data_IF_206603126020
#
_entry.id   IF_206603126020
#
_cell.length_a   1.000
_cell.length_b   1.000
_cell.length_c   1.000
_cell.angle_alpha   90.00
_cell.angle_beta   90.00
_cell.angle_gamma   90.00
#
_symmetry.space_group_name_H-M   'P 1'
#
loop_
_entity.id
_entity.type
_entity.pdbx_description
1 polymer ?
#
# COMPACT_ATOMS: atom_id res chain seq x y z
N UNK A 1 -24.30 -72.91 -1.74
CA UNK A 1 -23.31 -71.56 -1.74
C UNK A 1 -24.21 -70.61 -0.79
N UNK A 2 -23.22 -70.06 -0.03
CA UNK A 2 -23.75 -68.96 1.08
C UNK A 2 -24.57 -67.82 0.28
N UNK A 3 -25.82 -67.62 0.38
CA UNK A 3 -26.05 -66.31 -0.26
C UNK A 3 -25.81 -65.54 0.84
N UNK A 4 -25.24 -64.46 1.64
CA UNK A 4 -24.99 -63.53 2.21
C UNK A 4 -26.23 -62.89 2.71
N UNK A 5 -26.67 -63.36 3.80
CA UNK A 5 -28.35 -62.76 4.53
C UNK A 5 -28.19 -61.23 4.88
N UNK A 6 -28.76 -60.45 3.67
CA UNK A 6 -28.46 -58.61 4.31
C UNK A 6 -29.43 -59.04 5.25
N UNK A 7 -29.17 -59.45 6.55
CA UNK A 7 -29.97 -58.70 8.31
C UNK A 7 -29.85 -57.44 8.21
N UNK A 8 -31.23 -56.95 8.02
CA UNK A 8 -31.77 -55.82 8.04
C UNK A 8 -32.11 -55.29 9.64
N UNK A 9 -31.40 -54.92 10.61
CA UNK A 9 -31.66 -54.20 11.49
C UNK A 9 -32.11 -53.07 11.66
N UNK A 10 -33.05 -53.01 11.81
CA UNK A 10 -33.97 -51.59 11.97
C UNK A 10 -35.18 -50.92 10.80
N UNK A 11 -35.14 -52.12 9.43
CA UNK A 11 -36.35 -51.63 8.70
C UNK A 11 -36.06 -50.82 7.44
N UNK A 12 -35.28 -50.83 7.14
CA UNK A 12 -35.28 -49.59 5.88
C UNK A 12 -33.78 -49.63 5.09
N UNK A 13 -33.75 -50.41 4.19
CA UNK A 13 -32.60 -50.25 3.68
C UNK A 13 -32.93 -49.45 1.86
N UNK A 14 -31.91 -48.58 2.21
CA UNK A 14 -31.71 -47.44 0.71
C UNK A 14 -30.51 -48.24 -0.02
N UNK A 15 -31.23 -47.65 -1.16
CA UNK A 15 -30.72 -48.23 -2.67
C UNK A 15 -30.61 -47.01 -3.20
N UNK A 16 -29.56 -46.98 -3.75
CA UNK A 16 -28.94 -45.46 -5.07
C UNK A 16 -28.93 -46.63 -6.30
N UNK A 17 -30.07 -45.74 -7.17
CA UNK A 17 -29.94 -46.22 -8.70
C UNK A 17 -28.99 -46.26 -9.52
N UNK A 18 -28.68 -46.68 -10.63
CA UNK A 18 -27.60 -46.19 -11.97
C UNK A 18 -28.21 -44.88 -12.57
N UNK A 19 -29.41 -44.33 -12.14
CA UNK A 19 -30.10 -42.98 -12.26
C UNK A 19 -29.90 -42.01 -11.36
N UNK A 20 -28.63 -42.31 -10.08
CA UNK A 20 -28.58 -41.64 -9.33
C UNK A 20 -29.88 -41.59 -8.22
N UNK A 21 -31.05 -42.06 -8.05
CA UNK A 21 -32.19 -41.67 -7.20
C UNK A 21 -32.19 -43.06 -6.57
N UNK A 22 -32.32 -42.15 -5.16
CA UNK A 22 -32.81 -42.77 -4.15
C UNK A 22 -33.83 -43.80 -3.99
N UNK A 23 -33.93 -44.78 -3.70
CA UNK A 23 -35.04 -45.76 -3.41
C UNK A 23 -35.32 -46.51 -1.93
N UNK A 24 -36.02 -46.98 -1.54
CA UNK A 24 -36.23 -47.64 -0.14
C UNK A 24 -36.25 -49.15 -0.89
N UNK A 25 -35.54 -50.25 -0.67
CA UNK A 25 -35.86 -51.67 -0.83
C UNK A 25 -37.51 -52.17 0.41
N UNK A 26 -38.01 -52.83 -0.59
CA UNK A 26 -39.18 -53.16 0.29
C UNK A 26 -38.64 -54.65 0.84
N UNK A 27 -38.78 -55.50 2.00
CA UNK A 27 -38.87 -56.71 2.76
C UNK A 27 -39.15 -57.76 1.40
N UNK A 28 -37.88 -58.60 0.87
CA UNK A 28 -38.10 -59.33 -0.60
C UNK A 28 -37.88 -58.74 -1.50
N UNK A 29 -37.72 -57.62 -1.97
CA UNK A 29 -37.08 -56.93 -2.91
C UNK A 29 -35.87 -57.62 -3.26
N UNK A 30 -35.28 -57.64 -4.30
CA UNK A 30 -34.02 -57.85 -4.71
C UNK A 30 -33.66 -56.68 -5.10
N UNK A 31 -32.14 -56.22 -5.38
CA UNK A 31 -31.77 -54.87 -5.72
C UNK A 31 -31.29 -55.50 -6.85
N UNK A 32 -31.22 -54.45 -8.10
CA UNK A 32 -30.79 -54.69 -9.51
C UNK A 32 -29.23 -54.37 -9.48
N UNK A 33 -28.87 -55.23 -10.52
CA UNK A 33 -27.32 -55.21 -10.87
C UNK A 33 -27.10 -53.85 -11.06
N UNK A 34 -25.79 -53.32 -10.39
CA UNK A 34 -25.29 -51.79 -10.40
C UNK A 34 -25.64 -50.89 -9.35
N UNK A 35 -26.69 -51.03 -8.33
CA UNK A 35 -27.23 -50.43 -7.57
C UNK A 35 -26.11 -50.52 -6.12
N UNK A 36 -26.27 -49.20 -5.78
CA UNK A 36 -25.50 -49.20 -4.32
C UNK A 36 -26.51 -49.47 -2.98
N UNK A 37 -26.71 -50.14 -1.92
CA UNK A 37 -26.91 -50.44 -1.11
C UNK A 37 -26.35 -49.74 0.15
N UNK A 38 -27.05 -48.82 0.97
CA UNK A 38 -26.60 -48.40 2.10
C UNK A 38 -27.47 -48.73 3.38
N UNK A 39 -27.06 -49.20 4.34
CA UNK A 39 -27.06 -49.65 5.78
C UNK A 39 -26.91 -48.79 6.95
N UNK A 40 -27.21 -48.38 7.85
CA UNK A 40 -26.50 -47.92 8.80
C UNK A 40 -26.06 -48.70 9.80
N UNK A 41 -25.32 -49.06 10.16
CA UNK A 41 -24.63 -49.41 11.08
C UNK A 41 -24.27 -49.09 12.58
N UNK A 42 -25.24 -49.75 13.77
CA UNK A 42 -25.61 -49.10 14.70
C UNK A 42 -24.28 -49.57 15.51
N UNK A 43 -22.97 -50.10 15.47
CA UNK A 43 -22.12 -50.42 16.45
C UNK A 43 -20.98 -49.17 16.01
N UNK A 44 -21.58 -48.28 15.17
CA UNK A 44 -20.48 -47.29 14.71
C UNK A 44 -21.30 -45.84 15.26
N UNK A 45 -21.43 -44.49 15.37
CA UNK A 45 -21.96 -43.95 15.54
C UNK A 45 -22.07 -42.76 13.76
N UNK A 46 -21.43 -43.06 13.20
CA UNK A 46 -21.60 -42.62 11.74
C UNK A 46 -21.17 -43.64 11.04
N UNK A 47 -21.27 -45.15 11.31
CA UNK A 47 -20.82 -46.03 10.51
C UNK A 47 -21.89 -46.30 9.34
N UNK A 48 -21.75 -46.35 8.06
CA UNK A 48 -22.73 -46.93 6.91
C UNK A 48 -21.87 -48.14 6.20
N UNK A 49 -22.61 -49.02 5.92
CA UNK A 49 -21.88 -49.78 5.27
C UNK A 49 -22.85 -50.57 3.99
N UNK A 50 -21.41 -49.74 3.22
CA UNK A 50 -22.05 -49.87 1.21
C UNK A 50 -21.40 -50.83 1.08
N UNK A 51 -22.70 -51.39 0.39
CA UNK A 51 -22.33 -52.71 -0.22
C UNK A 51 -22.48 -52.33 -2.02
N UNK A 52 -22.16 -52.52 -3.30
CA UNK A 52 -22.20 -52.71 -4.97
C UNK A 52 -22.77 -54.11 -5.34
N UNK A 53 -24.10 -53.56 -5.88
CA UNK A 53 -24.54 -55.51 -6.21
C UNK A 53 -23.73 -55.35 -7.64
N UNK A 54 -23.30 -56.48 -8.01
CA UNK A 54 -22.53 -56.80 -8.78
C UNK A 54 -23.32 -58.07 -9.64
N UNK A 55 -22.76 -59.00 -11.07
CA UNK A 55 -23.42 -59.77 -11.77
C UNK A 55 -23.35 -60.81 -10.65
N UNK A 56 -22.11 -61.48 -9.66
CA UNK A 56 -21.69 -62.78 -9.14
C UNK A 56 -21.76 -62.51 -7.75
N UNK A 57 -23.11 -61.51 -7.36
CA UNK A 57 -23.46 -60.65 -5.86
C UNK A 57 -23.24 -59.70 -5.13
N UNK A 58 -22.91 -59.59 -4.01
CA UNK A 58 -23.19 -58.06 -3.55
C UNK A 58 -21.39 -57.96 -2.88
N UNK A 59 -20.74 -56.92 -3.47
CA UNK A 59 -19.49 -56.95 -3.14
C UNK A 59 -19.33 -55.47 -1.60
N UNK A 60 -18.92 -55.52 -0.97
CA UNK A 60 -18.31 -54.71 0.55
C UNK A 60 -17.60 -53.82 -0.33
N UNK A 61 -17.87 -52.61 -0.30
CA UNK A 61 -17.04 -51.23 -0.64
C UNK A 61 -17.56 -49.76 0.66
N UNK A 62 -17.45 -50.39 2.06
CA UNK A 62 -17.38 -48.94 2.72
C UNK A 62 -16.01 -48.51 2.64
N UNK A 63 -15.18 -49.23 2.82
CA UNK A 63 -13.59 -48.46 3.35
C UNK A 63 -13.17 -47.99 2.21
N UNK A 64 -14.06 -48.18 0.86
CA UNK A 64 -13.35 -47.39 -0.48
C UNK A 64 -13.68 -45.80 -0.29
N UNK A 65 -15.82 -45.82 0.12
CA UNK A 65 -16.49 -44.73 0.26
C UNK A 65 -15.75 -43.75 1.14
N UNK A 66 -15.77 -44.71 2.48
CA UNK A 66 -15.01 -43.56 3.90
C UNK A 66 -13.66 -43.05 3.40
N UNK A 67 -12.79 -43.51 2.27
CA UNK A 67 -11.21 -42.51 1.88
C UNK A 67 -12.02 -41.57 0.93
N UNK A 68 -13.26 -41.90 -0.04
CA UNK A 68 -13.27 -40.79 -0.91
C UNK A 68 -13.98 -39.80 0.07
N UNK A 69 -15.01 -40.05 1.09
CA UNK A 69 -15.51 -38.69 1.48
C UNK A 69 -14.87 -38.17 2.13
N UNK A 70 -13.74 -38.91 3.20
CA UNK A 70 -12.68 -38.13 3.55
C UNK A 70 -11.83 -37.16 2.93
N UNK A 71 -10.92 -37.97 1.16
CA UNK A 71 -10.87 -36.99 0.54
C UNK A 71 -11.43 -35.49 0.09
N UNK A 72 -13.21 -35.42 -0.07
CA UNK A 72 -13.93 -34.25 -0.18
C UNK A 72 -14.16 -33.28 0.51
N UNK A 73 -13.95 -34.11 2.08
CA UNK A 73 -13.97 -32.99 3.13
C UNK A 73 -12.75 -32.32 3.57
N UNK A 74 -11.75 -33.12 3.19
CA UNK A 74 -10.17 -32.51 3.03
C UNK A 74 -10.15 -31.42 1.55
N UNK A 75 -11.04 -31.13 0.58
CA UNK A 75 -10.82 -30.41 -0.34
C UNK A 75 -9.74 -31.12 -1.81
N UNK A 76 -10.05 -32.55 -1.48
CA UNK A 76 -8.63 -33.43 -2.12
C UNK A 76 -9.42 -33.46 -3.43
N UNK A 77 -8.69 -33.91 -4.32
CA UNK A 77 -9.83 -34.73 -5.38
C UNK A 77 -9.63 -36.21 -5.26
N UNK A 78 -10.53 -36.69 -5.34
CA UNK A 78 -11.36 -38.33 -4.90
C UNK A 78 -10.80 -39.33 -6.22
N UNK A 79 -10.31 -38.74 -6.98
CA UNK A 79 -9.48 -39.18 -8.68
C UNK A 79 -8.34 -39.52 -8.18
N UNK A 80 -7.59 -38.44 -7.23
CA UNK A 80 -6.08 -38.88 -6.84
C UNK A 80 -5.71 -39.79 -5.73
N UNK A 81 -6.77 -40.39 -4.92
CA UNK A 81 -6.49 -41.54 -3.96
C UNK A 81 -5.77 -42.73 -4.69
N UNK A 82 -6.00 -43.13 -5.83
CA UNK A 82 -5.32 -43.84 -6.43
C UNK A 82 -5.77 -44.69 -7.79
N UNK A 83 -5.47 -45.27 -8.74
CA UNK A 83 -6.12 -45.81 -10.10
C UNK A 83 -7.54 -46.79 -9.81
N UNK A 84 -7.47 -46.81 -8.51
CA UNK A 84 -9.01 -47.65 -8.77
C UNK A 84 -9.90 -46.43 -8.15
N UNK A 85 -10.08 -45.45 -7.85
CA UNK A 85 -10.61 -44.68 -7.70
C UNK A 85 -10.81 -43.08 -8.90
N UNK A 86 -9.50 -43.74 -9.75
CA UNK A 86 -9.77 -42.85 -11.16
C UNK A 86 -10.97 -43.10 -12.16
N UNK A 87 -11.82 -41.59 -12.50
CA UNK A 87 -12.70 -42.28 -13.64
C UNK A 87 -12.36 -43.19 -14.99
N UNK A 88 -13.44 -44.00 -15.11
CA UNK A 88 -12.81 -45.29 -16.35
C UNK A 88 -13.04 -44.40 -17.53
N UNK A 89 -12.81 -43.11 -17.91
CA UNK A 89 -12.87 -42.65 -18.76
C UNK A 89 -12.07 -42.79 -19.72
N UNK A 90 -12.40 -43.27 -21.10
CA UNK A 90 -11.29 -44.16 -21.90
C UNK A 90 -10.90 -45.80 -21.62
N UNK A 91 -11.50 -46.19 -20.77
CA UNK A 91 -11.30 -47.54 -20.69
C UNK A 91 -12.53 -48.59 -21.43
N UNK A 92 -12.40 -49.95 -21.37
CA UNK A 92 -13.59 -50.64 -22.04
C UNK A 92 -15.07 -50.95 -21.39
N UNK A 93 -14.84 -50.61 -20.28
CA UNK A 93 -15.63 -50.59 -19.82
C UNK A 93 -16.37 -49.19 -18.93
N UNK A 94 -15.61 -47.92 -19.60
CA UNK A 94 -16.19 -46.77 -19.19
C UNK A 94 -17.02 -46.36 -20.47
N UNK A 95 -18.14 -45.47 -19.66
CA UNK A 95 -18.82 -44.88 -20.91
C UNK A 95 -18.69 -44.03 -21.39
N UNK A 96 -17.48 -43.61 -21.54
CA UNK A 96 -16.59 -42.78 -22.55
C UNK A 96 -16.06 -43.32 -23.74
N UNK A 97 -16.33 -42.22 -24.69
CA UNK A 97 -15.72 -43.04 -26.33
C UNK A 97 -14.37 -43.44 -26.46
N UNK A 98 -14.09 -44.61 -26.15
CA UNK A 98 -13.15 -45.24 -26.60
C UNK A 98 -11.95 -44.87 -27.99
N UNK A 99 -12.81 -44.80 -29.08
CA UNK A 99 -12.23 -44.83 -30.35
C UNK A 99 -12.87 -43.95 -31.62
N UNK A 100 -12.53 -42.95 -31.01
CA UNK A 100 -13.19 -41.70 -32.25
C UNK A 100 -12.23 -42.15 -33.44
N UNK A 101 -12.89 -42.05 -34.83
CA UNK A 101 -12.12 -42.05 -35.90
C UNK A 101 -11.22 -40.49 -35.52
N UNK A 102 -10.09 -40.27 -36.49
CA UNK A 102 -9.97 -39.42 -36.97
C UNK A 102 -10.11 -38.53 -38.17
N UNK A 103 -10.67 -37.63 -38.53
CA UNK A 103 -10.88 -36.94 -39.59
C UNK A 103 -9.47 -36.66 -40.19
N UNK A 104 -8.97 -36.59 -41.33
CA UNK A 104 -7.87 -36.17 -41.90
C UNK A 104 -8.03 -35.23 -42.50
N UNK A 105 -7.33 -34.24 -42.09
CA UNK A 105 -7.78 -32.69 -42.93
C UNK A 105 -6.93 -32.44 -43.88
N UNK A 106 -7.58 -32.98 -45.37
CA UNK A 106 -6.69 -33.19 -46.51
C UNK A 106 -6.63 -31.51 -47.01
N UNK A 107 -7.09 -30.00 -46.35
CA UNK A 107 -7.12 -29.21 -46.59
C UNK A 107 -5.84 -27.98 -46.12
N UNK A 108 -5.13 -27.02 -46.17
CA UNK A 108 -4.23 -26.27 -45.55
C UNK A 108 -4.48 -26.01 -44.66
N UNK A 109 -4.60 -26.60 -43.30
CA UNK A 109 -4.84 -26.10 -42.06
C UNK A 109 -3.97 -25.08 -41.47
N UNK A 110 -4.98 -23.45 -41.86
CA UNK A 110 -5.14 -22.44 -40.94
C UNK A 110 -5.25 -23.05 -39.55
N UNK A 111 -4.21 -23.51 -38.78
CA UNK A 111 -4.25 -23.08 -37.32
C UNK A 111 -4.81 -21.95 -36.92
N UNK A 112 -5.78 -21.69 -36.55
CA UNK A 112 -6.05 -20.55 -35.77
C UNK A 112 -5.22 -20.93 -34.75
N UNK A 113 -4.56 -19.49 -34.85
CA UNK A 113 -3.91 -19.08 -33.78
C UNK A 113 -4.71 -18.18 -32.78
N UNK A 114 -5.11 -19.34 -31.74
CA UNK A 114 -5.81 -18.69 -30.55
C UNK A 114 -4.44 -17.80 -29.84
N UNK A 115 -4.18 -16.99 -30.87
CA UNK A 115 -3.05 -15.99 -29.78
C UNK A 115 -3.87 -15.35 -29.35
N UNK A 116 -3.41 -16.01 -27.77
CA UNK A 116 -4.32 -15.15 -26.59
C UNK A 116 -3.61 -14.26 -26.42
N UNK A 117 -3.56 -13.16 -27.11
CA UNK A 117 -3.63 -11.91 -27.50
C UNK A 117 -4.55 -11.61 -25.89
N UNK A 118 -3.90 -11.22 -24.59
CA UNK A 118 -4.62 -10.74 -23.72
C UNK A 118 -4.77 -9.10 -23.82
N UNK A 119 -5.67 -8.79 -24.79
CA UNK A 119 -6.18 -7.88 -25.15
C UNK A 119 -6.87 -7.25 -23.68
N UNK A 120 -6.61 -6.51 -22.96
CA UNK A 120 -6.55 -6.17 -21.66
C UNK A 120 -8.17 -5.74 -22.05
N UNK A 121 -9.07 -5.73 -20.90
CA UNK A 121 -10.23 -5.69 -21.03
C UNK A 121 -11.33 -4.78 -21.73
N UNK A 122 -10.73 -3.71 -21.84
CA UNK A 122 -10.80 -3.35 -23.27
C UNK A 122 -12.32 -3.08 -24.10
N UNK A 123 -11.87 -4.64 -24.55
CA UNK A 123 -12.83 -4.82 -25.99
C UNK A 123 -14.07 -5.94 -25.68
N UNK A 124 -14.51 -6.88 -24.44
CA UNK A 124 -15.65 -7.68 -24.09
C UNK A 124 -16.49 -6.66 -23.39
N UNK A 125 -17.53 -6.53 -24.11
CA UNK A 125 -19.06 -6.32 -23.73
C UNK A 125 -19.48 -5.35 -22.46
N UNK A 126 -18.29 -5.16 -22.12
CA UNK A 126 -18.11 -4.03 -20.38
C UNK A 126 -18.11 -3.00 -21.12
N UNK A 127 -18.92 -1.76 -20.26
CA UNK A 127 -18.23 -0.50 -20.36
C UNK A 127 -16.93 -0.26 -19.37
N UNK A 128 -15.66 0.59 -19.60
CA UNK A 128 -14.91 0.91 -18.78
C UNK A 128 -15.69 0.85 -17.35
N UNK A 129 -17.00 1.57 -16.79
CA UNK A 129 -17.29 1.77 -15.72
C UNK A 129 -17.74 -0.19 -15.20
N UNK A 130 -18.07 -0.55 -16.20
CA UNK A 130 -18.66 -1.84 -15.58
C UNK A 130 -17.47 -2.95 -15.43
N UNK A 131 -16.36 -2.82 -16.26
CA UNK A 131 -15.37 -3.29 -15.61
C UNK A 131 -14.49 -3.03 -14.75
N UNK A 132 -14.53 -1.54 -14.19
CA UNK A 132 -14.11 -1.31 -12.88
C UNK A 132 -14.83 -1.70 -11.27
N UNK A 133 -16.15 -2.02 -11.98
CA UNK A 133 -17.11 -2.48 -10.63
C UNK A 133 -17.00 -4.01 -10.46
N UNK A 134 -16.61 -4.68 -11.72
CA UNK A 134 -16.36 -6.40 -11.72
C UNK A 134 -14.80 -6.30 -10.73
N UNK A 135 -13.93 -5.39 -10.95
CA UNK A 135 -12.83 -5.36 -10.63
C UNK A 135 -12.88 -5.11 -9.26
N UNK A 136 -13.74 -4.37 -8.77
CA UNK A 136 -13.70 -3.70 -7.11
C UNK A 136 -14.65 -4.97 -6.40
N UNK A 137 -15.88 -5.85 -7.06
CA UNK A 137 -16.37 -7.23 -7.14
C UNK A 137 -15.15 -7.96 -6.74
N UNK A 138 -14.63 -8.36 -7.90
CA UNK A 138 -13.68 -9.14 -7.94
C UNK A 138 -12.52 -8.83 -6.14
N UNK A 139 -11.95 -7.58 -6.34
CA UNK A 139 -10.62 -7.58 -4.76
C UNK A 139 -11.97 -7.72 -3.83
N UNK A 140 -13.08 -7.08 -3.24
CA UNK A 140 -13.98 -7.46 -2.06
C UNK A 140 -14.26 -9.21 -2.16
N UNK A 141 -13.96 -10.04 -3.08
CA UNK A 141 -14.55 -11.58 -3.13
C UNK A 141 -13.21 -11.83 -2.37
N UNK A 142 -11.96 -12.09 -3.23
CA UNK A 142 -10.84 -12.24 -2.59
C UNK A 142 -10.50 -11.53 -1.20
N UNK A 143 -10.36 -10.67 -1.11
CA UNK A 143 -10.54 -9.66 0.02
C UNK A 143 -11.49 -10.56 1.02
N UNK A 144 -11.49 -11.31 1.30
CA UNK A 144 -12.52 -12.26 2.37
C UNK A 144 -12.42 -11.75 3.86
N UNK A 145 -13.24 -10.60 4.27
CA UNK A 145 -13.02 -9.84 5.26
C UNK A 145 -12.05 -9.57 6.05
N UNK A 146 -11.18 -9.14 5.22
CA UNK A 146 -9.71 -8.15 5.68
C UNK A 146 -10.32 -6.76 5.29
N UNK A 147 -10.89 -6.01 5.77
CA UNK A 147 -10.80 -4.49 6.24
C UNK A 147 -9.66 -4.15 5.35
N UNK A 148 -9.73 -3.57 4.20
CA UNK A 148 -8.52 -2.82 3.51
C UNK A 148 -7.73 -2.57 4.70
N UNK A 149 -6.14 -2.88 4.85
CA UNK A 149 -5.24 -1.70 5.77
C UNK A 149 -5.51 -0.46 4.65
N UNK A 150 -6.23 0.29 5.44
CA UNK A 150 -5.75 2.00 5.15
C UNK A 150 -4.73 1.24 4.90
N UNK A 151 -3.37 1.89 4.00
CA UNK A 151 -2.16 2.05 4.38
C UNK A 151 -2.60 3.69 4.93
N UNK A 152 -2.35 3.62 5.98
CA UNK A 152 -2.55 4.20 7.41
C UNK A 152 -1.43 5.01 7.20
N UNK A 153 -1.34 6.12 6.39
CA UNK A 153 0.14 7.17 6.02
C UNK A 153 0.83 6.99 7.84
N UNK A 154 1.71 6.07 8.41
CA UNK A 154 1.93 7.23 9.44
C UNK A 154 3.04 7.60 9.66
N UNK A 155 2.24 8.95 10.40
CA UNK A 155 2.88 10.54 10.38
C UNK A 155 4.24 9.51 10.73
N UNK A 156 5.32 10.64 10.89
CA UNK A 156 6.94 10.31 10.83
C UNK A 156 7.21 10.18 12.28
N UNK A 157 7.83 9.52 12.57
CA UNK A 157 7.63 8.85 14.17
C UNK A 157 9.44 10.13 14.35
N UNK A 158 9.82 10.98 15.11
CA UNK A 158 11.06 11.86 15.63
C UNK A 158 11.74 10.78 16.63
N UNK A 159 13.01 10.59 16.42
CA UNK A 159 13.85 10.35 17.72
C UNK A 159 14.67 11.61 18.51
N UNK A 160 15.03 11.53 19.62
CA UNK A 160 15.19 12.49 20.28
C UNK A 160 17.32 12.26 19.92
N UNK A 161 17.74 13.63 19.35
CA UNK A 161 18.73 13.48 19.32
C UNK A 161 19.40 13.97 20.72
N UNK A 162 20.76 13.35 21.24
CA UNK A 162 21.40 13.39 22.01
C UNK A 162 22.87 13.61 21.12
N UNK A 163 23.82 14.80 21.74
CA UNK A 163 25.30 14.63 21.73
C UNK A 163 25.61 15.36 22.36
N UNK A 164 27.02 15.17 22.84
CA UNK A 164 27.81 15.97 23.96
C UNK A 164 29.06 16.36 23.62
N UNK A 165 29.46 17.68 23.57
CA UNK A 165 30.72 18.88 22.61
C UNK A 165 31.35 18.57 24.41
N UNK A 166 32.44 19.19 24.29
CA UNK A 166 33.55 20.17 24.98
C UNK A 166 32.89 21.64 25.20
N UNK A 167 33.02 22.37 26.08
CA UNK A 167 32.73 23.86 25.74
C UNK A 167 33.50 24.55 24.69
N UNK A 168 32.83 25.07 24.00
CA UNK A 168 33.54 25.91 22.68
C UNK A 168 33.78 25.34 21.47
N UNK A 169 32.99 24.57 21.31
CA UNK A 169 33.54 23.04 20.00
C UNK A 169 32.27 23.08 19.47
N UNK A 170 32.07 23.72 18.09
CA UNK A 170 30.92 23.61 17.29
C UNK A 170 30.90 22.07 17.26
N UNK A 171 29.53 21.60 16.75
CA UNK A 171 29.15 20.16 16.16
C UNK A 171 28.04 20.38 14.93
N UNK A 172 27.33 19.57 14.26
CA UNK A 172 27.18 19.50 13.06
C UNK A 172 25.88 18.84 13.31
N UNK A 173 24.71 18.11 13.57
CA UNK A 173 23.93 17.11 13.84
C UNK A 173 22.88 17.30 12.68
N UNK A 174 22.87 15.98 12.03
CA UNK A 174 21.56 16.00 11.26
C UNK A 174 20.69 15.27 12.30
N UNK A 175 19.85 16.59 12.08
CA UNK A 175 18.05 16.01 12.94
C UNK A 175 17.45 15.28 12.44
N UNK A 176 17.21 14.84 10.75
CA UNK A 176 16.89 13.56 10.80
C UNK A 176 17.45 12.12 10.14
N UNK A 177 18.40 12.32 10.57
CA UNK A 177 19.25 10.90 10.81
C UNK A 177 19.13 9.68 11.43
N UNK A 178 18.19 10.01 12.44
CA UNK A 178 17.26 9.22 13.77
C UNK A 178 15.99 8.78 13.31
N UNK A 179 15.58 9.84 12.53
CA UNK A 179 13.85 9.49 12.14
C UNK A 179 13.61 8.87 11.15
N UNK A 180 11.97 8.24 11.44
CA UNK A 180 11.38 6.94 10.67
C UNK A 180 10.25 7.54 10.02
N UNK A 181 10.26 7.07 8.53
CA UNK A 181 8.97 7.22 7.60
C UNK A 181 8.48 5.82 7.10
N UNK A 182 7.47 5.35 7.70
CA UNK A 182 7.05 4.38 7.37
C UNK A 182 6.57 4.00 5.97
N UNK A 183 6.92 5.28 4.83
CA UNK A 183 5.84 5.22 3.63
C UNK A 183 7.04 5.61 2.64
N UNK A 184 8.30 5.23 2.79
CA UNK A 184 9.62 5.90 2.02
C UNK A 184 9.44 7.52 1.21
N UNK A 185 8.39 8.31 1.68
CA UNK A 185 8.31 9.72 1.65
C UNK A 185 10.00 10.47 2.46
N UNK A 186 10.20 11.34 1.41
CA UNK A 186 11.20 12.16 1.81
C UNK A 186 11.07 13.18 3.05
N UNK A 187 11.67 13.11 4.44
CA UNK A 187 11.56 14.08 5.32
C UNK A 187 11.73 15.46 4.84
N UNK A 188 11.17 16.59 5.62
CA UNK A 188 11.74 17.94 5.56
C UNK A 188 11.28 18.82 6.99
N UNK A 189 12.55 19.54 7.28
CA UNK A 189 11.82 20.41 8.39
C UNK A 189 11.77 21.80 7.77
N UNK A 190 10.20 22.06 8.70
CA UNK A 190 9.55 23.17 8.05
C UNK A 190 10.11 24.39 8.85
N UNK A 191 10.35 24.14 9.94
CA UNK A 191 10.95 24.67 10.95
C UNK A 191 11.86 25.21 12.04
N UNK A 192 12.51 25.10 12.35
CA UNK A 192 13.15 25.31 14.20
C UNK A 192 13.59 26.29 14.52
N UNK A 193 13.52 26.52 16.19
CA UNK A 193 13.79 27.64 17.12
C UNK A 193 14.50 27.03 17.82
N UNK A 194 15.04 28.02 18.28
CA UNK A 194 15.39 28.24 19.69
C UNK A 194 15.16 29.10 20.76
N UNK A 195 14.38 28.54 22.15
CA UNK A 195 13.36 29.29 23.11
C UNK A 195 15.14 30.34 24.00
N UNK A 196 14.56 31.69 23.32
CA UNK A 196 15.42 32.58 23.91
C UNK A 196 16.05 32.24 25.52
N UNK A 197 15.75 31.56 26.09
CA UNK A 197 16.70 31.16 27.67
C UNK A 197 17.81 30.22 26.70
N UNK A 198 17.85 29.62 25.91
CA UNK A 198 18.41 28.34 25.73
C UNK A 198 19.76 28.95 24.71
N UNK A 199 19.60 30.67 24.52
CA UNK A 199 20.46 31.22 23.31
C UNK A 199 19.57 31.63 22.01
N UNK A 200 20.65 32.39 21.32
CA UNK A 200 20.53 33.40 19.85
C UNK A 200 21.13 32.44 19.03
N UNK A 201 20.19 32.33 17.95
CA UNK A 201 20.80 31.85 16.71
C UNK A 201 21.16 32.94 15.90
N UNK A 202 23.18 31.80 15.89
CA UNK A 202 24.11 32.83 15.01
C UNK A 202 24.36 32.44 13.46
N UNK A 203 24.27 33.44 12.64
CA UNK A 203 24.84 33.03 11.55
C UNK A 203 23.84 31.97 10.43
N UNK A 204 22.54 32.30 11.23
CA UNK A 204 21.31 31.94 10.35
C UNK A 204 21.02 33.18 8.50
N UNK A 205 21.35 32.49 7.15
CA UNK A 205 21.14 33.19 6.11
C UNK A 205 19.71 32.76 5.71
N UNK A 206 18.90 33.78 5.56
CA UNK A 206 17.62 33.40 5.21
C UNK A 206 17.44 34.29 3.69
N UNK A 207 16.58 33.57 2.07
CA UNK A 207 16.64 33.97 1.24
C UNK A 207 15.23 33.84 0.90
N UNK A 208 15.66 35.30 0.17
CA UNK A 208 14.16 35.81 -0.51
C UNK A 208 14.45 36.14 -1.87
N UNK A 209 13.55 34.98 -2.44
CA UNK A 209 13.59 34.76 -3.93
C UNK A 209 12.58 35.69 -5.10
N UNK A 210 11.60 35.96 -4.58
CA UNK A 210 10.35 36.67 -5.40
C UNK A 210 10.94 38.21 -4.72
N UNK A 211 11.87 38.88 -4.29
CA UNK A 211 11.52 40.52 -4.11
C UNK A 211 11.13 41.13 -5.37
N UNK A 212 10.51 41.96 -5.11
CA UNK A 212 9.75 43.65 -6.00
C UNK A 212 10.16 44.49 -5.10
N UNK A 213 11.25 45.69 -5.58
CA UNK A 213 11.15 46.93 -5.69
C UNK A 213 10.07 47.68 -5.17
N UNK A 214 9.92 47.94 -4.66
CA UNK A 214 8.61 48.92 -3.99
C UNK A 214 7.09 48.48 -3.79
N UNK A 215 6.92 47.16 -4.08
CA UNK A 215 5.86 46.32 -3.84
C UNK A 215 6.22 45.57 -2.66
N UNK A 216 7.63 45.21 -2.05
CA UNK A 216 7.91 44.29 -0.83
C UNK A 216 8.47 45.27 0.13
N UNK A 217 8.38 44.71 1.23
CA UNK A 217 9.44 45.43 2.38
C UNK A 217 9.33 44.23 3.46
N UNK A 218 10.25 44.22 3.77
CA UNK A 218 11.15 43.30 5.04
C UNK A 218 10.70 44.06 6.22
N UNK A 219 10.05 43.11 7.27
CA UNK A 219 10.11 42.91 8.70
C UNK A 219 11.14 42.70 8.76
N UNK A 220 11.17 43.61 9.80
CA UNK A 220 12.70 43.47 10.81
C UNK A 220 12.55 43.36 12.13
N UNK A 221 11.15 43.47 12.45
CA UNK A 221 11.05 43.91 13.90
C UNK A 221 11.11 42.64 14.82
N UNK A 222 10.54 41.32 14.17
CA UNK A 222 11.00 39.67 14.83
C UNK A 222 12.30 39.04 14.93
N UNK A 223 13.29 39.56 13.64
CA UNK A 223 14.81 39.21 13.29
C UNK A 223 15.31 40.37 14.45
N UNK A 224 14.82 41.44 14.92
CA UNK A 224 15.66 42.34 16.39
C UNK A 224 15.31 41.90 17.61
N UNK A 225 14.57 40.82 17.79
CA UNK A 225 13.99 40.19 18.86
C UNK A 225 13.06 41.47 19.89
N UNK A 226 12.87 42.81 19.44
CA UNK A 226 12.06 43.81 20.15
C UNK A 226 11.29 43.31 21.21
N UNK A 227 11.36 43.74 22.51
CA UNK A 227 10.07 43.41 23.32
C UNK A 227 9.21 44.76 23.55
N UNK A 228 7.75 44.65 23.78
CA UNK A 228 7.39 46.24 24.25
C UNK A 228 7.98 47.23 25.33
N UNK A 229 9.54 46.87 25.59
CA UNK A 229 10.12 47.93 26.26
C UNK A 229 11.25 48.23 25.64
N UNK A 230 11.59 47.64 24.64
CA UNK A 230 12.72 48.33 23.53
C UNK A 230 12.39 49.85 22.98
N UNK A 231 13.41 50.42 23.46
CA UNK A 231 13.22 51.81 22.60
C UNK A 231 14.10 52.19 21.19
N UNK A 232 13.81 52.79 20.45
CA UNK A 232 14.22 52.89 18.78
C UNK A 232 15.82 53.38 19.03
N UNK A 233 15.78 54.00 20.37
CA UNK A 233 17.12 54.62 20.48
C UNK A 233 18.21 53.53 20.86
N UNK A 234 17.53 52.45 22.02
CA UNK A 234 18.08 51.05 22.32
C UNK A 234 18.32 50.19 21.10
N UNK A 235 17.27 49.99 20.32
CA UNK A 235 17.85 49.06 18.85
C UNK A 235 18.79 49.82 17.73
N UNK A 236 19.02 51.31 18.00
CA UNK A 236 19.55 52.05 17.22
C UNK A 236 21.17 51.89 17.86
N UNK A 237 21.12 51.47 18.98
CA UNK A 237 22.84 51.80 19.79
C UNK A 237 23.28 50.54 19.88
N UNK A 238 22.45 49.42 20.14
CA UNK A 238 22.70 48.20 20.39
C UNK A 238 22.72 47.11 18.98
N UNK A 239 22.62 47.71 17.59
CA UNK A 239 22.54 46.88 16.27
C UNK A 239 23.15 47.95 15.11
N UNK A 240 24.08 47.07 14.65
CA UNK A 240 24.53 47.77 12.88
C UNK A 240 24.16 46.84 12.12
N UNK A 241 23.00 48.17 11.10
CA UNK A 241 22.56 47.16 10.42
C UNK A 241 23.67 47.78 8.55
N UNK A 242 23.89 46.59 7.94
CA UNK A 242 25.17 46.63 6.53
C UNK A 242 23.87 46.01 5.86
N UNK A 243 23.96 46.83 4.39
CA UNK A 243 23.77 46.44 3.23
C UNK A 243 24.97 46.39 2.19
N UNK A 244 25.40 45.04 1.70
CA UNK A 244 26.10 44.85 0.82
C UNK A 244 25.01 44.04 -0.81
N UNK A 245 26.49 44.77 -1.35
CA UNK A 245 25.93 43.92 -3.21
C UNK A 245 26.56 42.74 -3.40
N UNK A 246 26.00 41.90 -3.08
CA UNK A 246 27.40 40.62 -4.15
C UNK A 246 26.75 40.13 -5.26
N UNK A 247 27.22 39.94 -6.66
CA UNK A 247 27.00 39.76 -7.88
C UNK A 247 25.28 40.53 -7.97
N UNK A 248 24.48 40.03 -8.45
CA UNK A 248 23.10 39.88 -8.98
C UNK A 248 22.40 40.31 -7.45
N UNK A 249 22.75 40.00 -5.74
CA UNK A 249 22.14 39.83 -4.85
C UNK A 249 22.46 41.00 -4.27
N UNK A 250 21.21 41.39 -2.98
CA UNK A 250 21.59 41.90 -1.95
C UNK A 250 21.70 41.50 -0.40
N UNK A 251 22.84 41.62 0.29
CA UNK A 251 22.93 41.06 1.62
C UNK A 251 22.71 42.34 2.62
N UNK A 252 21.38 41.92 3.29
CA UNK A 252 20.94 42.52 4.56
C UNK A 252 21.96 42.11 5.41
N UNK A 253 22.46 42.53 6.49
CA UNK A 253 23.10 42.14 7.52
C UNK A 253 22.89 43.11 8.92
N UNK A 254 22.41 42.34 10.03
CA UNK A 254 21.38 42.79 11.05
C UNK A 254 22.79 41.81 12.52
N UNK A 255 23.24 43.17 12.91
CA UNK A 255 24.25 42.70 13.98
C UNK A 255 24.28 43.32 15.08
N UNK A 256 24.52 42.55 16.41
CA UNK A 256 24.68 43.27 17.05
C UNK A 256 26.20 44.04 16.99
N UNK A 257 26.39 44.93 17.89
CA UNK A 257 27.33 46.63 18.06
C UNK A 257 28.53 45.53 18.50
N UNK A 258 28.59 44.70 19.57
CA UNK A 258 29.39 43.50 19.97
C UNK A 258 30.06 42.51 19.53
N UNK A 259 28.92 42.49 18.41
CA UNK A 259 29.62 41.41 17.64
C UNK A 259 28.92 39.80 18.16
N UNK A 260 28.26 39.98 18.86
CA UNK A 260 27.73 38.25 19.49
C UNK A 260 26.51 37.68 18.78
N UNK A 261 25.84 38.37 17.76
CA UNK A 261 24.86 37.90 17.25
C UNK A 261 24.59 38.32 15.68
N UNK A 262 24.42 37.91 14.24
CA UNK A 262 24.44 38.36 13.30
C UNK A 262 23.41 37.65 12.86
N UNK A 263 22.74 38.41 11.86
CA UNK A 263 21.79 37.62 11.10
C UNK A 263 21.62 38.36 9.31
N UNK A 264 21.70 36.61 8.49
CA UNK A 264 22.07 37.75 6.86
C UNK A 264 20.47 37.47 6.03
N UNK A 265 20.19 38.24 5.64
CA UNK A 265 19.29 37.92 4.33
C UNK A 265 19.73 38.31 3.49
N UNK A 266 19.40 37.38 2.17
CA UNK A 266 20.06 37.51 1.03
C UNK A 266 18.70 37.62 -0.01
N UNK A 267 18.51 38.81 -0.61
CA UNK A 267 17.81 39.04 -1.39
C UNK A 267 18.34 38.80 -2.74
N UNK A 268 17.44 37.73 -3.53
CA UNK A 268 18.34 37.18 -5.12
C UNK A 268 17.95 38.32 -6.19
N UNK A 269 18.48 38.29 -6.72
CA UNK A 269 18.61 39.40 -7.51
C UNK A 269 18.14 40.71 -7.02
N UNK A 270 18.30 41.13 -5.73
CA UNK A 270 17.95 42.74 -5.24
C UNK A 270 18.86 43.48 -6.11
N UNK A 271 20.34 43.36 -6.67
CA UNK A 271 21.39 44.26 -7.14
C UNK A 271 20.93 45.06 -8.31
N UNK A 272 20.20 43.57 -9.06
CA UNK A 272 19.75 44.00 -10.27
C UNK A 272 18.35 45.46 -10.43
N UNK A 273 17.75 45.23 -9.46
CA UNK A 273 16.37 46.13 -9.04
C UNK A 273 16.84 47.27 -8.45
N UNK A 274 17.75 47.63 -7.93
CA UNK A 274 18.67 48.81 -7.37
C UNK A 274 19.69 49.13 -8.38
N UNK A 275 19.84 48.50 -9.32
CA UNK A 275 21.26 49.23 -10.34
C UNK A 275 21.54 50.37 -10.45
N UNK A 276 20.20 51.18 -10.87
CA UNK A 276 20.72 52.82 -10.73
C UNK A 276 21.66 53.43 -9.35
N UNK A 277 21.44 52.42 -8.55
CA UNK A 277 21.99 52.86 -6.83
C UNK A 277 23.56 52.21 -6.60
N UNK A 278 23.47 51.19 -7.54
CA UNK A 278 24.83 50.50 -7.63
C UNK A 278 25.82 50.86 -8.51
N UNK A 279 27.28 51.74 -8.27
CA UNK A 279 27.85 52.19 -8.98
C UNK A 279 29.59 50.82 -8.90
N UNK A 280 29.52 50.19 -10.34
CA UNK A 280 30.59 49.06 -10.41
C UNK A 280 30.03 47.76 -9.97
N UNK A 281 28.80 47.78 -9.59
CA UNK A 281 28.27 47.02 -8.39
C UNK A 281 28.44 47.09 -7.05
N UNK A 282 28.85 48.00 -6.76
CA UNK A 282 29.85 48.45 -5.42
C UNK A 282 28.05 49.39 -4.72
N UNK A 283 28.15 48.98 -3.24
CA UNK A 283 27.44 50.18 -2.79
C UNK A 283 28.16 51.21 -2.47
N UNK A 284 27.81 52.62 -2.36
CA UNK A 284 28.16 53.76 -1.11
C UNK A 284 27.31 53.65 -0.24
N UNK A 285 27.55 54.44 1.10
CA UNK A 285 27.31 54.46 1.64
C UNK A 285 26.28 55.35 1.79
N UNK A 286 26.03 56.01 1.03
CA UNK A 286 24.62 57.14 1.29
C UNK A 286 23.76 56.48 -0.10
N UNK A 287 23.82 55.57 -0.74
CA UNK A 287 23.16 54.60 -1.66
C UNK A 287 22.38 53.30 -1.17
N UNK A 288 22.89 52.65 0.13
CA UNK A 288 22.98 51.90 0.65
C UNK A 288 21.69 52.18 1.80
N UNK A 289 22.14 53.38 2.56
CA UNK A 289 20.81 54.20 3.16
C UNK A 289 19.44 54.15 2.54
N UNK A 290 19.48 54.33 1.13
CA UNK A 290 18.49 54.81 0.43
C UNK A 290 18.05 53.81 0.07
N UNK A 291 18.89 52.06 -0.22
CA UNK A 291 18.11 51.15 -0.73
C UNK A 291 17.66 50.66 0.74
N UNK A 292 17.88 50.58 1.71
CA UNK A 292 17.54 50.16 2.94
C UNK A 292 16.28 50.89 3.71
N UNK A 293 16.43 51.96 3.06
CA UNK A 293 14.79 52.99 3.54
C UNK A 293 13.84 52.43 2.64
N UNK A 294 14.14 51.79 1.89
CA UNK A 294 13.47 51.01 0.57
C UNK A 294 13.07 49.52 1.13
N UNK A 295 13.97 49.36 1.52
CA UNK A 295 13.76 47.63 1.99
C UNK A 295 12.68 47.76 2.94
N UNK A 296 13.09 48.31 4.15
CA UNK A 296 12.95 48.18 5.36
C UNK A 296 11.39 48.42 5.99
N UNK A 297 10.64 48.06 6.21
CA UNK A 297 9.38 47.84 7.23
C UNK A 297 9.80 48.99 8.12
N UNK A 298 9.42 50.08 8.40
CA UNK A 298 9.70 50.88 9.30
C UNK A 298 8.50 51.04 10.47
N UNK A 299 8.31 49.94 11.44
CA UNK A 299 7.42 49.78 12.07
C UNK A 299 6.88 51.52 12.91
N UNK A 300 6.38 53.05 12.14
CA UNK A 300 6.58 53.82 13.21
C UNK A 300 5.01 54.14 14.08
N UNK A 301 4.72 52.98 14.76
CA UNK A 301 3.84 53.15 16.04
C UNK A 301 4.02 53.88 17.02
N UNK A 302 3.72 55.23 16.44
CA UNK A 302 3.41 56.60 17.09
C UNK A 302 2.05 57.24 16.98
N UNK A 303 1.19 56.69 17.51
CA UNK A 303 0.22 57.58 17.80
C UNK A 303 -0.74 56.27 18.48
#
# INVERSE_FOLDING_TARGET
MDRTSLVSFGGQLVVVGLDGKLRTLIENEQPLQGEVIVARNDAEPIGLDVQLVKENGVQDVSDDVAQILGALEAGQDPTQLGDEFASAAGQSDGSSLQTSGTVDRIGAELLADTGFETIGLEFLVFSQTQILSLNELYLNTLRGDETSPAVERAAPVAGDDIVQTDEDSAIIIDVLANDEVADSENLFIESATVPEEQGTHDGEVDTIKDFTKGEDKIDISDLLHTDDFDSVDSLLANNEIGLEADGDNLILTISESDGSSSQKVVIEGGSNQYSELLIDGSLSPADGSAILNDLLKINNDIT
#
